data_IF_627956067481
#
_entry.id   IF_627956067481
#
_cell.length_a   1.000
_cell.length_b   1.000
_cell.length_c   1.000
_cell.angle_alpha   90.00
_cell.angle_beta   90.00
_cell.angle_gamma   90.00
#
_symmetry.space_group_name_H-M   'P 1'
#
loop_
_entity.id
_entity.type
_entity.pdbx_description
1 polymer ?
#
# COMPACT_ATOMS: atom_id res chain seq x y z
N UNK A 1 12.11 -3.57 84.09
CA UNK A 1 12.53 -2.47 83.30
C UNK A 1 13.07 -2.95 81.95
N UNK A 2 13.68 -4.01 81.75
CA UNK A 2 13.78 -4.96 80.44
C UNK A 2 12.98 -4.94 79.52
N UNK A 3 11.99 -5.64 80.54
CA UNK A 3 10.53 -5.70 79.00
C UNK A 3 10.04 -4.27 77.78
N UNK A 4 10.05 -3.18 78.67
CA UNK A 4 9.54 -2.33 77.85
C UNK A 4 10.62 -1.36 76.62
N UNK A 5 12.12 -1.83 77.02
CA UNK A 5 12.91 -1.57 76.17
C UNK A 5 12.93 -2.43 74.95
N UNK A 6 12.48 -3.87 75.30
CA UNK A 6 12.21 -4.51 74.07
C UNK A 6 10.75 -4.48 73.37
N UNK A 7 9.79 -4.05 73.79
CA UNK A 7 8.56 -3.67 73.42
C UNK A 7 8.75 -2.83 72.63
N UNK A 8 9.40 -1.31 72.52
CA UNK A 8 9.70 -0.29 71.62
C UNK A 8 10.78 -0.41 70.92
N UNK A 9 11.71 -1.17 70.91
CA UNK A 9 12.84 -2.16 70.07
C UNK A 9 11.97 -2.63 68.81
N UNK A 10 11.07 -3.17 69.43
CA UNK A 10 9.94 -4.12 68.40
C UNK A 10 9.16 -3.71 67.35
N UNK A 11 8.38 -2.31 67.76
CA UNK A 11 7.48 -1.34 67.45
C UNK A 11 8.45 -0.58 66.80
N UNK A 12 9.48 -0.13 66.82
CA UNK A 12 10.17 0.78 66.09
C UNK A 12 10.93 -0.45 64.71
N UNK A 13 11.37 -1.35 65.22
CA UNK A 13 11.51 -2.27 63.57
C UNK A 13 10.30 -2.59 62.90
N UNK A 14 9.32 -2.92 63.48
CA UNK A 14 7.91 -3.04 62.46
C UNK A 14 7.90 -1.88 61.66
N UNK A 15 7.55 -0.68 62.66
CA UNK A 15 7.62 0.83 61.79
C UNK A 15 8.57 0.83 60.41
N UNK A 16 9.72 0.86 60.80
CA UNK A 16 10.57 1.12 59.68
C UNK A 16 10.26 -0.09 58.27
N UNK A 17 10.04 -1.33 58.56
CA UNK A 17 9.39 -2.66 57.89
C UNK A 17 8.34 -1.40 56.81
N UNK A 18 7.14 -1.43 57.32
CA UNK A 18 6.13 -1.01 56.85
C UNK A 18 6.45 0.41 56.16
N UNK A 19 7.31 1.34 56.26
CA UNK A 19 7.95 2.24 55.52
C UNK A 19 8.74 2.19 54.50
N UNK A 20 9.16 1.08 54.33
CA UNK A 20 10.29 0.38 53.61
C UNK A 20 9.40 -0.16 52.50
N UNK A 21 8.20 -0.69 52.28
CA UNK A 21 7.27 -1.73 51.56
C UNK A 21 6.20 0.04 50.95
N UNK A 22 6.05 0.99 51.42
CA UNK A 22 5.30 1.99 50.91
C UNK A 22 6.32 2.97 50.54
N UNK A 23 7.40 2.84 50.51
CA UNK A 23 8.31 3.66 49.75
C UNK A 23 8.44 3.23 48.15
N UNK A 24 8.80 1.50 48.43
CA UNK A 24 8.99 1.12 46.93
C UNK A 24 7.67 1.09 46.23
N UNK A 25 6.41 1.21 46.93
CA UNK A 25 5.00 0.95 46.23
C UNK A 25 4.88 2.44 45.53
N UNK A 26 4.86 3.71 46.07
CA UNK A 26 4.91 4.79 45.61
C UNK A 26 5.95 4.93 44.27
N UNK A 27 7.09 4.44 44.60
CA UNK A 27 8.35 4.65 43.62
C UNK A 27 7.80 3.76 42.43
N UNK A 28 7.56 2.80 42.28
CA UNK A 28 6.96 2.27 41.09
C UNK A 28 5.24 2.46 40.58
N UNK A 29 4.71 3.08 41.16
CA UNK A 29 3.69 3.95 40.97
C UNK A 29 4.01 5.33 39.82
N UNK A 30 4.71 5.63 40.58
CA UNK A 30 6.13 7.37 39.68
C UNK A 30 6.37 6.69 38.86
N UNK A 31 7.01 5.33 38.58
CA UNK A 31 7.92 5.72 37.28
C UNK A 31 6.31 4.83 36.27
N UNK A 32 5.19 4.26 36.55
CA UNK A 32 4.16 4.04 35.47
C UNK A 32 3.68 4.99 35.13
N UNK A 33 3.62 6.13 36.34
CA UNK A 33 2.76 7.24 35.68
C UNK A 33 3.65 8.01 34.74
N UNK A 34 4.73 7.98 35.37
CA UNK A 34 6.07 8.62 33.99
C UNK A 34 5.73 7.87 32.49
N UNK A 35 5.77 6.52 32.58
CA UNK A 35 5.57 5.78 31.35
C UNK A 35 4.41 6.08 30.64
N UNK A 36 3.41 6.47 31.30
CA UNK A 36 2.47 6.46 30.79
C UNK A 36 1.76 8.01 30.24
N UNK A 37 2.29 9.10 30.59
CA UNK A 37 2.56 10.64 30.24
C UNK A 37 3.62 10.50 29.25
N UNK A 38 5.11 9.67 28.86
CA UNK A 38 5.52 9.15 27.82
C UNK A 38 4.83 9.02 26.56
N UNK A 39 3.75 7.82 27.12
CA UNK A 39 3.12 6.90 25.99
C UNK A 39 1.72 8.03 25.84
N UNK A 40 1.35 8.67 26.67
CA UNK A 40 0.12 9.57 25.63
C UNK A 40 0.96 10.48 24.96
N UNK A 41 2.32 11.18 25.40
CA UNK A 41 2.68 12.21 25.16
C UNK A 41 3.42 11.75 23.43
N UNK A 42 3.67 10.52 22.98
CA UNK A 42 4.45 9.71 22.35
C UNK A 42 3.04 9.66 21.17
N UNK A 43 1.63 8.96 21.73
CA UNK A 43 0.69 9.10 20.91
C UNK A 43 0.41 10.73 20.21
N UNK A 44 -0.08 11.45 20.89
CA UNK A 44 0.30 12.51 20.94
C UNK A 44 1.20 13.46 19.24
N UNK A 45 2.34 13.42 19.71
CA UNK A 45 3.04 13.62 18.64
C UNK A 45 3.63 12.71 17.86
N UNK A 46 3.45 11.51 17.45
CA UNK A 46 3.83 10.41 17.03
C UNK A 46 2.83 9.62 16.36
N UNK A 47 1.67 10.07 16.30
CA UNK A 47 0.28 9.62 15.61
C UNK A 47 -0.29 10.23 14.80
N UNK A 48 0.28 11.25 14.34
CA UNK A 48 0.02 12.08 12.88
C UNK A 48 0.72 11.67 11.94
N UNK A 49 2.01 11.18 12.47
CA UNK A 49 3.24 11.14 11.14
C UNK A 49 3.24 9.41 11.10
N UNK A 50 2.91 8.52 12.46
CA UNK A 50 2.55 7.42 11.78
C UNK A 50 1.34 7.08 10.68
N UNK A 51 -0.13 7.69 10.84
CA UNK A 51 -1.00 7.67 10.38
C UNK A 51 -0.20 7.82 8.54
N UNK A 52 0.17 9.28 8.56
CA UNK A 52 0.77 9.79 7.25
C UNK A 52 1.29 8.42 6.61
N UNK A 53 2.66 7.78 7.45
CA UNK A 53 3.18 7.03 6.77
C UNK A 53 2.62 5.21 6.55
N UNK A 54 1.42 5.68 6.97
CA UNK A 54 0.18 4.22 7.05
C UNK A 54 -0.26 4.09 5.94
N UNK A 55 -0.81 5.95 5.84
CA UNK A 55 -1.99 6.34 4.52
C UNK A 55 -0.96 6.14 3.30
N UNK A 56 0.78 6.42 3.53
CA UNK A 56 1.43 6.88 2.01
C UNK A 56 1.35 5.31 1.90
N UNK A 57 2.11 4.32 2.49
CA UNK A 57 1.76 2.65 2.48
C UNK A 57 0.95 2.15 2.16
N UNK A 58 0.00 2.31 2.58
CA UNK A 58 -1.36 2.08 1.92
C UNK A 58 -1.67 2.46 0.39
N UNK A 59 -1.40 3.68 0.05
CA UNK A 59 -1.36 4.46 -1.19
C UNK A 59 -0.52 3.84 -1.90
N UNK A 60 0.80 3.52 -1.56
CA UNK A 60 1.48 2.80 -2.38
C UNK A 60 1.40 1.92 -2.64
N UNK A 61 0.24 1.00 -1.82
CA UNK A 61 -0.02 -0.86 -2.46
C UNK A 61 -1.13 -0.66 -2.94
N UNK A 62 -1.74 0.68 -3.70
CA UNK A 62 -3.27 0.64 -4.02
C UNK A 62 -2.95 0.35 -5.44
N UNK A 63 -3.91 -0.44 -5.66
CA UNK A 63 -3.97 -0.98 -7.48
C UNK A 63 -3.52 0.12 -8.41
N UNK A 64 -4.36 1.15 -8.31
CA UNK A 64 -3.96 2.84 -8.70
C UNK A 64 -2.10 2.91 -8.89
N UNK A 65 -1.87 2.55 -7.58
CA UNK A 65 -0.43 3.35 -7.54
C UNK A 65 0.70 2.15 -8.14
N UNK A 66 0.37 1.15 -8.44
CA UNK A 66 0.60 -0.07 -8.87
C UNK A 66 0.72 -0.12 -9.79
N UNK A 67 -0.09 0.29 -10.81
CA UNK A 67 -0.64 0.68 -12.59
C UNK A 67 0.27 1.84 -12.96
N UNK A 68 0.35 2.82 -12.22
CA UNK A 68 1.11 3.70 -12.61
C UNK A 68 2.56 3.71 -12.85
N UNK A 69 3.48 3.40 -11.48
CA UNK A 69 4.69 2.03 -11.61
C UNK A 69 4.70 1.24 -12.33
N UNK A 70 3.89 -0.01 -12.91
CA UNK A 70 3.70 -0.88 -14.15
C UNK A 70 4.09 -0.04 -15.41
N UNK A 71 2.69 1.25 -15.30
CA UNK A 71 3.51 2.08 -16.37
C UNK A 71 4.26 2.78 -17.41
N UNK A 72 5.07 3.09 -15.66
CA UNK A 72 6.21 3.81 -16.10
C UNK A 72 7.47 2.80 -16.36
N UNK A 73 7.12 1.42 -15.92
CA UNK A 73 8.29 0.45 -16.33
C UNK A 73 7.79 -0.08 -17.65
N UNK A 74 7.04 -0.44 -18.26
CA UNK A 74 6.11 -0.21 -19.86
C UNK A 74 7.19 0.67 -20.44
N UNK A 75 6.75 2.14 -20.35
CA UNK A 75 7.45 2.95 -21.21
C UNK A 75 8.86 2.88 -21.14
N UNK A 76 10.09 2.72 -19.98
CA UNK A 76 10.94 2.39 -19.95
C UNK A 76 11.35 1.43 -20.57
N UNK A 77 10.67 -0.15 -20.53
CA UNK A 77 11.17 -1.07 -21.76
C UNK A 77 11.16 -0.36 -23.06
N UNK A 78 9.83 0.22 -23.45
CA UNK A 78 9.62 0.47 -25.01
C UNK A 78 10.92 1.41 -25.34
N UNK A 79 11.77 2.26 -24.67
CA UNK A 79 12.19 2.75 -24.86
C UNK A 79 14.00 2.22 -25.23
N UNK A 80 13.72 1.21 -24.18
CA UNK A 80 15.38 0.08 -24.00
C UNK A 80 15.13 -0.52 -25.34
N UNK A 81 13.97 -0.71 -26.16
CA UNK A 81 14.25 -1.37 -27.56
C UNK A 81 14.42 -3.14 -27.58
N UNK A 82 14.43 -3.56 -25.92
CA UNK A 82 14.23 -5.22 -25.90
C UNK A 82 12.96 -5.63 -25.91
N UNK A 83 12.92 -6.38 -26.88
CA UNK A 83 11.14 -6.96 -27.32
C UNK A 83 11.01 -7.79 -26.00
N UNK A 84 11.75 -8.63 -25.50
CA UNK A 84 11.68 -9.45 -24.09
C UNK A 84 11.11 -8.74 -23.03
N UNK A 85 12.38 -7.66 -22.40
CA UNK A 85 11.63 -6.67 -21.99
C UNK A 85 10.15 -5.84 -21.87
N UNK A 86 10.21 -5.27 -22.94
CA UNK A 86 8.72 -5.16 -23.08
C UNK A 86 7.75 -6.00 -23.13
N UNK A 87 7.44 -6.95 -23.61
CA UNK A 87 6.72 -8.41 -23.28
C UNK A 87 6.92 -8.17 -21.72
N UNK A 88 7.10 -8.70 -21.06
CA UNK A 88 7.35 -9.02 -19.38
C UNK A 88 6.69 -7.75 -18.76
N UNK A 89 7.39 -6.24 -18.83
CA UNK A 89 6.35 -5.03 -18.76
C UNK A 89 5.34 -4.97 -19.37
N UNK A 90 4.97 -5.16 -20.11
CA UNK A 90 3.48 -5.27 -20.69
C UNK A 90 2.73 -6.12 -20.37
N UNK A 91 3.03 -7.21 -19.77
CA UNK A 91 2.47 -8.78 -19.25
C UNK A 91 1.88 -7.49 -17.65
N UNK A 92 3.02 -7.57 -16.66
CA UNK A 92 2.82 -6.90 -15.64
C UNK A 92 1.85 -5.60 -15.43
N UNK A 93 1.98 -4.34 -16.60
CA UNK A 93 0.93 -3.28 -16.95
C UNK A 93 -0.05 -3.92 -17.14
N UNK A 94 -0.52 -5.01 -18.05
CA UNK A 94 -1.86 -5.35 -18.35
C UNK A 94 -2.85 -6.09 -16.42
N UNK A 95 -1.73 -7.04 -16.04
CA UNK A 95 -2.42 -7.28 -14.73
C UNK A 95 -2.99 -6.42 -13.82
N UNK A 96 -2.28 -5.29 -13.91
CA UNK A 96 -2.78 -3.82 -12.99
C UNK A 96 -3.86 -3.31 -13.86
N UNK A 97 -3.82 -3.31 -15.01
CA UNK A 97 -4.67 -2.35 -15.49
C UNK A 97 -5.70 -3.06 -15.55
N UNK A 98 -6.11 -4.52 -16.27
CA UNK A 98 -7.54 -5.09 -16.41
C UNK A 98 -7.81 -5.43 -14.83
N UNK A 99 -6.90 -5.82 -13.49
CA UNK A 99 -6.87 -6.33 -12.46
C UNK A 99 -7.69 -7.55 -12.28
N UNK A 100 -6.71 -8.83 -13.10
CA UNK A 100 -7.02 -9.72 -13.79
C UNK A 100 -5.64 -10.01 -13.96
N UNK A 101 -5.64 -11.60 -13.40
CA UNK A 101 -4.16 -12.40 -13.58
C UNK A 101 -4.17 -12.83 -14.66
N UNK A 102 -2.90 -12.33 -15.35
CA UNK A 102 -2.53 -12.39 -17.21
C UNK A 102 -1.02 -12.89 -17.02
N UNK A 103 -0.72 -13.99 -17.40
CA UNK A 103 0.79 -14.76 -16.91
C UNK A 103 1.29 -15.12 -18.62
N UNK A 104 0.63 -14.73 -19.45
CA UNK A 104 0.86 -15.24 -20.85
C UNK A 104 0.49 -13.93 -21.50
N UNK A 105 1.38 -13.87 -22.92
CA UNK A 105 0.81 -12.97 -23.88
C UNK A 105 -0.99 -13.58 -24.43
N UNK A 106 -0.99 -15.18 -24.08
CA UNK A 106 -2.33 -15.34 -24.61
C UNK A 106 -3.20 -15.00 -23.78
N UNK A 107 -2.93 -15.11 -22.76
CA UNK A 107 -4.19 -14.37 -21.67
C UNK A 107 -4.57 -13.05 -22.21
N UNK A 108 -3.67 -12.15 -22.14
CA UNK A 108 -3.29 -10.74 -22.43
C UNK A 108 -4.68 -10.99 -23.84
N UNK A 109 -4.13 -11.42 -25.04
CA UNK A 109 -4.63 -11.23 -25.96
C UNK A 109 -6.36 -11.57 -26.10
N UNK A 110 -6.64 -12.88 -24.84
CA UNK A 110 -7.91 -12.76 -24.80
C UNK A 110 -8.58 -12.18 -23.62
N UNK A 111 -7.78 -11.66 -22.80
CA UNK A 111 -8.43 -10.53 -21.76
C UNK A 111 -8.43 -9.13 -22.22
N UNK A 112 -7.86 -9.09 -23.44
CA UNK A 112 -7.58 -7.61 -24.21
C UNK A 112 -8.38 -6.64 -24.07
N UNK A 113 -8.78 -5.34 -23.86
CA UNK A 113 -9.63 -4.87 -23.35
C UNK A 113 -9.57 -3.83 -24.92
N UNK A 114 -8.83 -3.86 -26.25
CA UNK A 114 -9.04 -3.75 -27.46
C UNK A 114 -8.53 -4.70 -28.26
N UNK A 115 -9.25 -4.32 -29.51
CA UNK A 115 -8.21 -5.26 -30.52
C UNK A 115 -6.88 -4.54 -31.32
N UNK A 116 -6.93 -3.30 -30.94
CA UNK A 116 -5.93 -3.13 -31.22
C UNK A 116 -4.63 -3.18 -30.35
N UNK A 117 -4.61 -3.58 -28.93
CA UNK A 117 -3.89 -4.25 -28.02
C UNK A 117 -3.32 -5.17 -28.48
N UNK A 118 -4.32 -6.61 -28.78
CA UNK A 118 -4.45 -7.93 -29.39
C UNK A 118 -3.46 -7.48 -30.27
N UNK A 119 -3.71 -7.13 -31.57
CA UNK A 119 -2.66 -6.97 -32.70
C UNK A 119 -1.30 -6.73 -32.28
N UNK A 120 -1.16 -5.40 -31.49
CA UNK A 120 0.33 -5.14 -31.19
C UNK A 120 0.91 -6.56 -30.48
N UNK A 121 0.24 -6.93 -29.02
CA UNK A 121 0.44 -8.28 -28.80
C UNK A 121 0.88 -9.42 -29.45
N UNK A 122 0.17 -9.86 -30.44
CA UNK A 122 0.44 -10.91 -31.66
C UNK A 122 1.58 -10.03 -32.30
N UNK A 123 1.87 -9.31 -32.73
CA UNK A 123 3.27 -8.40 -33.61
C UNK A 123 4.13 -8.67 -32.71
N UNK A 124 4.30 -8.17 -31.39
CA UNK A 124 5.57 -8.46 -30.59
C UNK A 124 5.68 -9.46 -30.06
N UNK A 125 4.69 -10.75 -30.11
CA UNK A 125 4.84 -12.58 -29.67
C UNK A 125 5.55 -12.94 -31.06
N UNK A 126 5.03 -12.49 -32.47
CA UNK A 126 5.53 -12.79 -33.85
C UNK A 126 7.14 -12.28 -33.76
N UNK A 127 7.47 -11.16 -33.28
CA UNK A 127 8.90 -10.81 -33.61
C UNK A 127 9.83 -11.32 -32.82
N UNK A 128 9.40 -11.89 -31.56
CA UNK A 128 10.01 -12.43 -30.58
C UNK A 128 10.50 -13.96 -31.22
N UNK A 129 9.00 -14.86 -31.62
CA UNK A 129 9.63 -16.08 -31.61
C UNK A 129 9.87 -16.05 -33.13
N UNK A 130 9.36 -15.75 -34.50
CA UNK A 130 9.67 -15.87 -35.90
C UNK A 130 10.09 -14.26 -36.40
N UNK A 131 11.85 -14.17 -36.07
CA UNK A 131 11.86 -12.99 -36.67
C UNK A 131 12.43 -12.91 -38.11
N UNK A 132 11.86 -13.30 -38.84
CA UNK A 132 11.87 -13.60 -40.23
C UNK A 132 10.23 -13.23 -40.78
N UNK A 133 9.56 -13.32 -39.84
CA UNK A 133 8.01 -13.13 -40.37
C UNK A 133 8.04 -11.90 -40.77
N UNK A 134 8.98 -10.99 -41.00
CA UNK A 134 8.67 -9.54 -41.53
C UNK A 134 7.41 -8.61 -40.73
N UNK A 135 6.86 -9.29 -39.92
CA UNK A 135 6.49 -8.35 -39.32
C UNK A 135 6.88 -7.08 -38.12
N UNK A 136 7.03 -5.69 -38.68
CA UNK A 136 7.74 -4.84 -37.26
C UNK A 136 7.23 -5.01 -36.07
N UNK A 137 7.40 -5.27 -35.22
CA UNK A 137 6.68 -4.43 -34.28
C UNK A 137 6.97 -3.12 -33.34
N UNK A 138 6.22 -1.90 -33.55
CA UNK A 138 6.57 -0.41 -33.32
C UNK A 138 6.28 -0.35 -31.83
N UNK A 139 7.18 -0.41 -31.41
CA UNK A 139 6.89 0.04 -29.68
C UNK A 139 7.03 1.54 -29.47
N UNK A 140 6.73 2.23 -30.49
CA UNK A 140 5.96 3.82 -30.12
C UNK A 140 4.70 3.50 -30.24
N UNK A 141 3.96 3.16 -31.16
CA UNK A 141 3.17 2.69 -31.03
C UNK A 141 2.01 1.67 -30.56
N UNK A 142 2.74 0.75 -29.65
CA UNK A 142 2.30 0.37 -28.42
C UNK A 142 2.38 1.25 -27.17
N UNK A 143 3.27 2.12 -27.06
CA UNK A 143 3.35 3.14 -25.87
C UNK A 143 2.36 4.16 -26.49
N UNK A 144 1.54 4.98 -27.68
CA UNK A 144 0.93 5.53 -27.60
C UNK A 144 -0.22 4.99 -27.38
N UNK A 145 -0.94 3.83 -27.50
CA UNK A 145 -1.86 2.50 -27.50
C UNK A 145 -2.27 2.70 -26.08
N UNK A 146 -1.14 2.06 -25.42
CA UNK A 146 -1.52 2.25 -23.47
C UNK A 146 -2.12 3.37 -22.95
N UNK A 147 -1.15 4.61 -23.62
CA UNK A 147 -1.23 5.78 -22.70
C UNK A 147 -2.69 5.93 -23.10
N UNK A 148 -3.39 6.00 -24.48
CA UNK A 148 -4.93 6.04 -24.94
C UNK A 148 -5.93 5.12 -23.95
N UNK A 149 -5.15 3.91 -23.54
CA UNK A 149 -6.65 3.25 -23.01
C UNK A 149 -6.03 3.50 -21.54
N UNK A 150 -5.23 4.09 -21.15
CA UNK A 150 -5.55 4.80 -19.74
C UNK A 150 -6.05 6.01 -19.64
N UNK A 151 -5.81 6.47 -20.39
CA UNK A 151 -7.00 7.84 -20.03
C UNK A 151 -7.89 7.53 -20.37
N UNK A 152 -8.29 6.80 -21.40
CA UNK A 152 -9.40 6.16 -20.91
C UNK A 152 -10.46 5.58 -20.12
N UNK A 153 -9.73 5.21 -19.50
CA UNK A 153 -10.15 4.38 -17.97
C UNK A 153 -10.54 5.39 -17.50
N UNK A 154 -9.32 5.95 -16.82
CA UNK A 154 -9.27 7.29 -16.05
C UNK A 154 -10.92 8.32 -15.94
N UNK A 155 -11.15 8.63 -17.47
CA UNK A 155 -12.11 8.90 -17.51
C UNK A 155 -13.64 8.38 -17.10
N UNK A 156 -13.77 7.54 -17.59
CA UNK A 156 -14.55 6.34 -17.38
C UNK A 156 -14.86 6.55 -15.69
N UNK A 157 -13.64 6.18 -14.81
CA UNK A 157 -13.62 6.25 -13.51
C UNK A 157 -14.21 7.72 -12.91
N UNK A 158 -13.75 8.94 -13.57
CA UNK A 158 -14.54 10.27 -12.83
C UNK A 158 -15.62 9.93 -13.27
N UNK A 159 -16.46 9.71 -14.38
CA UNK A 159 -17.75 9.66 -14.98
C UNK A 159 -18.36 9.15 -13.97
N UNK A 160 -18.42 7.49 -13.66
CA UNK A 160 -19.05 6.92 -12.33
C UNK A 160 -18.83 7.38 -11.13
N UNK A 161 -18.11 8.07 -10.16
CA UNK A 161 -17.68 8.45 -9.69
C UNK A 161 -18.61 10.15 -9.23
N UNK A 162 -18.66 10.47 -10.36
CA UNK A 162 -19.68 11.75 -10.69
C UNK A 162 -21.12 10.86 -10.86
N UNK A 163 -21.47 10.19 -11.55
CA UNK A 163 -22.95 9.80 -11.54
C UNK A 163 -23.59 9.16 -10.28
N UNK A 164 -22.34 8.19 -9.02
CA UNK A 164 -22.26 7.75 -8.15
C UNK A 164 -23.24 8.98 -7.05
N UNK A 165 -22.22 9.81 -7.07
CA UNK A 165 -21.95 11.66 -6.08
C UNK A 165 -23.60 12.15 -6.04
N UNK A 166 -23.69 11.89 -7.41
CA UNK A 166 -25.28 12.93 -7.78
C UNK A 166 -26.57 11.77 -7.29
N UNK A 167 -26.55 10.54 -7.21
CA UNK A 167 -27.62 9.40 -7.62
C UNK A 167 -28.07 9.99 -5.96
N UNK A 168 -29.35 10.56 -5.42
CA UNK A 168 -29.64 11.24 -4.18
C UNK A 168 -30.15 9.38 -3.38
N UNK A 169 -30.27 9.32 -2.34
CA UNK A 169 -30.31 8.32 -1.53
C UNK A 169 -31.93 8.17 -1.52
N UNK A 170 -32.02 6.53 -1.71
CA UNK A 170 -33.20 6.02 -1.82
C UNK A 170 -34.27 6.42 -1.03
N UNK A 171 -33.65 7.13 0.27
CA UNK A 171 -35.20 7.71 1.23
C UNK A 171 -36.11 8.62 0.75
N UNK A 172 -36.04 9.00 -0.62
CA UNK A 172 -36.70 9.98 -1.32
C UNK A 172 -37.74 8.88 -2.17
N UNK A 173 -37.59 8.07 -2.49
CA UNK A 173 -38.53 6.94 -2.90
C UNK A 173 -39.88 6.56 -2.18
N UNK A 174 -41.02 7.71 -1.91
CA UNK A 174 -41.97 6.94 -1.21
C UNK A 174 -42.72 7.01 -2.21
#
# INVERSE_FOLDING_TARGET
LVDQAMIDAQAEAEFIEIDRGVVRWTQWLFVAFVLLLIAIMGKRRFGAASQQLFDDWRAAQSPAANEKTAFAALNAACASSSNKAIRDALITWANHYCAAEIRSMEDLVRMSPSQELTEQAKSLQSTLFNPLSGTLFDSAQLRALTKKLRQAKRVASRRREREVKYQLPSLYKS
#
